data_IF_623559803570
#
_entry.id   IF_623559803570
#
_cell.length_a   1.000
_cell.length_b   1.000
_cell.length_c   1.000
_cell.angle_alpha   90.00
_cell.angle_beta   90.00
_cell.angle_gamma   90.00
#
_symmetry.space_group_name_H-M   'P 1'
#
loop_
_entity.id
_entity.type
_entity.pdbx_description
1 polymer ?
#
# COMPACT_ATOMS: atom_id res chain seq x y z
N UNK A 1 -13.68 -31.14 -5.68
CA UNK A 1 -13.16 -31.72 -4.51
C UNK A 1 -12.92 -31.37 -3.52
N UNK A 2 -11.92 -30.04 -3.36
CA UNK A 2 -11.50 -29.77 -2.16
C UNK A 2 -12.07 -29.02 -0.97
N UNK A 3 -13.53 -28.26 -1.38
CA UNK A 3 -14.64 -27.95 -0.97
C UNK A 3 -15.11 -28.92 0.71
N UNK A 4 -15.06 -30.56 0.30
CA UNK A 4 -15.62 -31.67 1.01
C UNK A 4 -15.18 -31.66 1.95
N UNK A 5 -13.35 -31.55 1.72
CA UNK A 5 -12.47 -32.32 2.74
C UNK A 5 -12.41 -31.30 4.04
N UNK A 6 -12.71 -29.37 3.38
CA UNK A 6 -12.69 -28.55 4.60
C UNK A 6 -14.18 -28.68 5.19
N UNK A 7 -14.58 -29.07 4.64
CA UNK A 7 -16.42 -28.80 5.91
C UNK A 7 -16.41 -30.19 6.76
N UNK A 8 -15.42 -31.82 6.41
CA UNK A 8 -15.27 -32.88 7.19
C UNK A 8 -14.33 -32.78 8.15
N UNK A 9 -13.07 -31.14 8.19
CA UNK A 9 -12.30 -31.07 8.62
C UNK A 9 -12.76 -30.13 10.18
N UNK A 10 -13.67 -29.20 9.38
CA UNK A 10 -14.51 -28.23 10.47
C UNK A 10 -15.48 -29.35 11.21
N UNK A 11 -16.07 -30.03 10.90
CA UNK A 11 -16.85 -30.63 11.52
C UNK A 11 -16.69 -31.68 12.81
N UNK A 12 -15.42 -31.45 12.16
CA UNK A 12 -14.46 -32.54 13.36
C UNK A 12 -14.12 -31.95 14.75
N UNK A 13 -13.94 -30.25 14.55
CA UNK A 13 -13.13 -29.94 15.74
C UNK A 13 -14.00 -29.90 16.75
N UNK A 14 -14.52 -30.69 17.52
CA UNK A 14 -15.29 -30.86 19.38
C UNK A 14 -14.26 -29.90 19.69
N UNK A 15 -15.15 -29.07 20.77
CA UNK A 15 -14.87 -28.36 22.00
C UNK A 15 -14.40 -28.73 22.40
N UNK A 16 -13.42 -29.07 22.94
CA UNK A 16 -13.04 -30.03 24.23
C UNK A 16 -13.70 -29.19 25.53
N UNK A 17 -14.08 -30.45 26.82
CA UNK A 17 -14.62 -29.65 28.28
C UNK A 17 -13.31 -28.76 28.52
N UNK A 18 -11.79 -28.59 28.45
CA UNK A 18 -11.16 -28.10 29.29
C UNK A 18 -10.81 -26.74 28.16
N UNK A 19 -10.98 -26.82 26.69
CA UNK A 19 -11.21 -25.38 26.18
C UNK A 19 -12.33 -24.56 26.76
N UNK A 20 -13.56 -25.22 26.93
CA UNK A 20 -15.01 -24.46 27.31
C UNK A 20 -14.55 -24.07 28.76
N UNK A 21 -13.75 -24.32 29.40
CA UNK A 21 -13.49 -23.90 30.94
C UNK A 21 -12.57 -22.67 31.12
N UNK A 22 -11.63 -22.90 29.66
CA UNK A 22 -10.69 -22.09 29.58
C UNK A 22 -11.21 -20.52 29.23
N UNK A 23 -12.22 -20.64 28.65
CA UNK A 23 -12.74 -19.63 27.67
C UNK A 23 -13.85 -18.96 28.88
N UNK A 24 -14.77 -19.68 29.36
CA UNK A 24 -15.56 -19.32 31.04
C UNK A 24 -14.68 -18.79 31.63
N UNK A 25 -13.48 -18.95 31.95
CA UNK A 25 -12.88 -18.72 32.94
C UNK A 25 -12.59 -17.18 32.78
N UNK A 26 -11.33 -16.84 31.75
CA UNK A 26 -11.43 -16.09 30.90
C UNK A 26 -12.63 -14.51 30.69
N UNK A 27 -13.65 -15.03 30.29
CA UNK A 27 -14.70 -14.10 30.12
C UNK A 27 -15.29 -13.76 31.65
N UNK A 28 -15.22 -14.69 32.37
CA UNK A 28 -15.19 -14.44 34.19
C UNK A 28 -14.14 -13.63 34.98
N UNK A 29 -13.18 -13.13 34.58
CA UNK A 29 -12.02 -12.71 34.97
C UNK A 29 -11.93 -11.09 34.21
N UNK A 30 -13.33 -10.75 33.32
CA UNK A 30 -12.57 -9.55 32.36
C UNK A 30 -14.07 -8.80 33.70
N UNK A 31 -13.80 -7.16 34.04
CA UNK A 31 -14.43 -6.85 34.77
C UNK A 31 -15.54 -6.25 34.00
N UNK A 32 -16.60 -6.83 34.01
CA UNK A 32 -18.13 -6.36 33.69
C UNK A 32 -18.07 -4.96 34.01
N UNK A 33 -18.57 -4.00 33.18
CA UNK A 33 -18.62 -2.39 33.35
C UNK A 33 -19.56 -2.59 33.97
N UNK A 34 -20.07 -1.46 35.43
CA UNK A 34 -21.28 -1.50 35.98
C UNK A 34 -22.36 -0.81 35.05
N UNK A 35 -23.37 -0.90 34.93
CA UNK A 35 -24.23 0.11 34.12
C UNK A 35 -24.07 1.19 35.14
N UNK A 36 -23.45 1.98 34.05
CA UNK A 36 -23.99 3.62 34.64
C UNK A 36 -25.64 3.82 34.71
N UNK A 37 -25.89 4.10 36.58
CA UNK A 37 -27.30 4.67 36.74
C UNK A 37 -27.46 5.91 36.04
N UNK A 38 -28.14 5.66 34.89
CA UNK A 38 -28.79 7.60 34.16
C UNK A 38 -30.18 7.57 35.35
N UNK A 39 -29.66 8.64 36.28
CA UNK A 39 -30.81 9.48 36.51
C UNK A 39 -31.92 9.81 36.34
N UNK A 40 -33.05 9.86 35.77
CA UNK A 40 -34.35 9.87 35.29
C UNK A 40 -34.01 11.57 35.53
N UNK A 41 -33.38 12.26 34.23
CA UNK A 41 -33.81 13.57 34.02
C UNK A 41 -35.00 14.40 33.19
N UNK A 42 -35.82 14.06 33.52
CA UNK A 42 -37.22 13.90 32.68
C UNK A 42 -37.70 15.28 32.59
N UNK A 43 -37.74 16.11 33.23
CA UNK A 43 -37.70 17.37 33.63
C UNK A 43 -36.84 18.39 32.73
N UNK A 44 -35.54 18.03 32.72
CA UNK A 44 -34.91 19.11 32.19
C UNK A 44 -34.56 19.14 30.67
N UNK A 45 -35.29 18.38 29.71
CA UNK A 45 -34.98 18.14 28.34
C UNK A 45 -35.79 19.39 27.62
N UNK A 46 -36.64 19.83 28.17
CA UNK A 46 -36.85 21.39 27.59
C UNK A 46 -35.57 22.81 27.33
N UNK A 47 -35.27 22.38 28.43
CA UNK A 47 -34.38 23.81 28.62
C UNK A 47 -32.99 23.09 28.05
N UNK A 48 -32.80 21.87 27.79
CA UNK A 48 -31.39 21.53 27.09
C UNK A 48 -31.19 21.63 25.77
N UNK A 49 -32.39 21.43 25.08
CA UNK A 49 -32.21 22.40 23.81
C UNK A 49 -31.98 23.15 23.56
N UNK A 50 -32.68 24.41 24.59
CA UNK A 50 -32.47 25.72 24.00
C UNK A 50 -31.19 26.17 24.67
N UNK A 51 -30.13 25.57 25.35
CA UNK A 51 -28.84 25.71 25.92
C UNK A 51 -27.64 25.31 25.41
N UNK A 52 -27.80 23.83 24.64
CA UNK A 52 -27.12 23.24 23.40
C UNK A 52 -27.08 23.92 22.08
N UNK A 53 -27.86 24.68 21.97
CA UNK A 53 -28.22 25.47 21.07
C UNK A 53 -27.28 26.68 20.93
N UNK A 54 -27.03 27.54 22.05
CA UNK A 54 -26.44 28.90 22.53
C UNK A 54 -24.99 28.31 22.87
N UNK A 55 -24.87 27.21 23.18
CA UNK A 55 -23.71 26.86 23.34
C UNK A 55 -23.06 26.58 21.43
N UNK A 56 -23.49 25.85 20.61
CA UNK A 56 -23.04 25.79 18.58
C UNK A 56 -23.06 27.02 18.87
N UNK A 57 -23.60 28.05 18.87
CA UNK A 57 -23.52 29.26 18.53
C UNK A 57 -22.52 30.29 18.93
N UNK A 58 -22.19 29.91 20.02
CA UNK A 58 -21.22 30.55 21.38
C UNK A 58 -19.72 29.76 20.32
N UNK A 59 -19.96 28.56 20.94
CA UNK A 59 -18.59 27.71 19.89
C UNK A 59 -18.41 27.89 18.62
N UNK A 60 -19.16 27.83 17.88
CA UNK A 60 -18.98 28.60 16.16
C UNK A 60 -18.95 29.96 16.18
N UNK A 61 -19.09 31.01 16.75
CA UNK A 61 -18.41 31.98 16.01
C UNK A 61 -17.53 32.52 17.06
N UNK A 62 -16.89 31.83 17.72
CA UNK A 62 -14.87 32.05 18.15
C UNK A 62 -14.35 30.84 17.43
N UNK A 63 -14.82 29.73 16.96
CA UNK A 63 -14.02 28.95 16.18
C UNK A 63 -14.24 29.58 14.68
N UNK A 64 -14.68 30.33 13.97
CA UNK A 64 -14.54 30.78 12.54
C UNK A 64 -13.34 31.46 12.29
N UNK A 65 -13.28 32.03 13.50
CA UNK A 65 -11.70 33.62 12.78
C UNK A 65 -10.45 32.46 13.14
N UNK A 66 -10.90 31.20 14.13
CA UNK A 66 -9.28 30.17 14.55
C UNK A 66 -9.12 29.51 13.90
N UNK A 67 -9.99 29.21 12.48
CA UNK A 67 -9.79 28.00 11.67
C UNK A 67 -9.44 28.42 10.18
N UNK A 68 -9.54 29.94 10.42
CA UNK A 68 -8.66 30.48 9.18
C UNK A 68 -7.69 31.56 9.22
N UNK A 69 -7.07 31.27 10.21
CA UNK A 69 -5.74 31.72 10.62
C UNK A 69 -4.77 30.49 10.96
N UNK A 70 -5.15 29.02 11.21
CA UNK A 70 -4.31 28.36 11.79
C UNK A 70 -3.79 27.50 10.30
N UNK A 71 -2.55 27.87 9.91
CA UNK A 71 -1.67 26.83 9.31
C UNK A 71 -1.85 26.03 10.05
N UNK A 72 -1.98 24.69 9.84
CA UNK A 72 -1.93 23.33 10.19
C UNK A 72 -0.53 22.71 10.87
N UNK A 73 0.36 23.45 11.87
CA UNK A 73 0.98 22.11 12.25
C UNK A 73 0.65 21.15 12.95
N UNK A 74 0.28 20.21 12.50
CA UNK A 74 -0.69 18.77 12.76
C UNK A 74 0.48 18.57 13.49
N UNK A 75 -0.33 18.19 15.00
CA UNK A 75 0.39 16.74 16.24
C UNK A 75 -0.46 15.70 15.12
N UNK A 76 0.91 14.57 15.32
CA UNK A 76 0.99 13.85 14.97
C UNK A 76 -0.08 12.42 15.21
N UNK A 77 -1.22 12.45 14.45
CA UNK A 77 -2.37 11.49 15.16
C UNK A 77 -2.37 10.71 13.69
N UNK A 78 -1.92 9.43 13.84
CA UNK A 78 -1.63 8.40 12.63
C UNK A 78 -2.95 8.34 11.90
N UNK A 79 -3.66 9.29 11.54
CA UNK A 79 -4.15 9.03 10.06
C UNK A 79 -3.93 8.06 9.06
N UNK A 80 -4.23 7.07 9.07
CA UNK A 80 -4.07 6.34 7.59
C UNK A 80 -4.08 7.37 6.33
N UNK A 81 -3.08 8.00 6.22
CA UNK A 81 -3.72 8.70 4.77
C UNK A 81 -3.52 8.18 3.70
N UNK A 82 -4.13 7.44 2.99
CA UNK A 82 -3.48 6.80 1.51
C UNK A 82 -2.73 7.27 0.67
N UNK A 83 -1.86 7.03 0.49
CA UNK A 83 -0.73 7.33 -0.17
C UNK A 83 -0.87 8.21 -1.34
N UNK A 84 -0.63 9.51 -1.39
CA UNK A 84 -1.52 10.43 -2.41
C UNK A 84 -0.65 9.96 -3.87
N UNK A 85 -1.20 9.60 -4.62
CA UNK A 85 -0.34 9.89 -5.95
C UNK A 85 -0.57 10.99 -6.70
N UNK A 86 0.79 11.29 -6.69
CA UNK A 86 1.14 12.69 -8.14
C UNK A 86 1.63 12.07 -8.66
N UNK A 87 1.41 12.74 -9.78
CA UNK A 87 2.33 12.70 -11.44
C UNK A 87 3.02 13.92 -11.58
N UNK A 88 4.44 13.55 -12.27
CA UNK A 88 5.27 14.06 -12.71
C UNK A 88 5.12 14.65 -14.62
N UNK A 89 6.17 15.14 -14.70
CA UNK A 89 6.24 15.71 -16.25
C UNK A 89 7.40 15.23 -16.74
N UNK A 90 8.55 14.74 -15.69
CA UNK A 90 9.34 13.80 -16.21
C UNK A 90 10.06 13.18 -14.90
N UNK A 91 11.11 12.34 -15.50
CA UNK A 91 11.72 11.66 -14.41
C UNK A 91 13.15 12.12 -13.69
N UNK A 92 13.13 13.48 -14.21
CA UNK A 92 13.98 14.44 -13.25
C UNK A 92 12.88 15.05 -11.96
N UNK A 93 11.89 15.57 -12.23
CA UNK A 93 10.79 15.61 -11.33
C UNK A 93 10.43 14.72 -10.25
N UNK A 94 10.39 13.81 -11.05
CA UNK A 94 9.93 12.58 -10.48
C UNK A 94 11.13 12.18 -8.94
N UNK A 95 12.03 12.50 -9.59
CA UNK A 95 13.44 12.19 -8.68
C UNK A 95 13.16 13.25 -7.76
N UNK A 96 12.98 14.43 -7.55
CA UNK A 96 12.94 15.73 -6.79
C UNK A 96 11.45 15.02 -5.88
N UNK A 97 10.44 14.70 -6.12
CA UNK A 97 9.44 14.52 -5.68
C UNK A 97 9.65 13.38 -4.63
N UNK A 98 10.35 12.12 -4.98
CA UNK A 98 10.53 10.91 -3.87
C UNK A 98 11.28 11.31 -3.19
N UNK A 99 12.68 12.11 -3.46
CA UNK A 99 13.89 12.40 -3.04
C UNK A 99 15.25 11.79 -3.24
N UNK A 100 14.83 11.15 -3.98
CA UNK A 100 15.93 9.70 -4.67
C UNK A 100 16.16 9.60 -6.19
N UNK A 101 17.03 10.00 -6.62
CA UNK A 101 17.50 9.76 -8.26
C UNK A 101 16.73 8.40 -9.08
N UNK A 102 15.41 8.82 -9.79
CA UNK A 102 15.43 8.00 -10.56
C UNK A 102 15.35 8.66 -12.33
N UNK A 103 16.02 7.40 -13.35
CA UNK A 103 16.32 8.10 -14.40
C UNK A 103 15.26 7.39 -15.70
N UNK A 104 14.67 7.64 -16.55
CA UNK A 104 14.32 7.01 -17.74
C UNK A 104 15.40 5.81 -18.49
N UNK A 105 14.95 4.80 -18.85
CA UNK A 105 15.07 3.63 -19.32
C UNK A 105 15.39 3.63 -20.86
N UNK A 106 16.50 4.02 -21.63
CA UNK A 106 16.41 4.45 -22.59
C UNK A 106 15.47 3.27 -23.63
N UNK A 107 16.02 2.01 -24.09
CA UNK A 107 15.26 1.37 -24.65
C UNK A 107 13.85 1.39 -24.58
N UNK A 108 13.68 1.82 -23.09
CA UNK A 108 12.33 1.65 -22.84
C UNK A 108 11.53 2.66 -23.54
N UNK A 109 12.43 3.56 -23.76
CA UNK A 109 12.02 5.73 -23.77
C UNK A 109 11.61 5.45 -25.07
N UNK A 110 12.73 4.99 -26.33
CA UNK A 110 12.51 5.19 -27.04
C UNK A 110 11.32 4.09 -28.37
N UNK A 111 11.26 3.44 -27.47
CA UNK A 111 10.47 2.71 -27.72
C UNK A 111 8.76 2.50 -27.19
N UNK A 112 8.55 3.72 -26.39
CA UNK A 112 7.26 3.95 -26.26
C UNK A 112 6.67 5.03 -26.82
N UNK A 113 5.43 4.62 -27.05
CA UNK A 113 4.64 5.85 -27.57
C UNK A 113 4.02 6.74 -26.70
N UNK A 114 4.15 6.71 -25.21
CA UNK A 114 3.85 6.90 -24.33
C UNK A 114 4.49 6.52 -22.93
N UNK A 115 4.89 7.97 -22.70
CA UNK A 115 5.30 7.88 -21.06
C UNK A 115 4.80 8.96 -20.01
N UNK A 116 4.66 7.69 -18.85
CA UNK A 116 3.92 8.78 -17.31
C UNK A 116 4.67 8.62 -16.50
N UNK A 117 4.94 9.37 -15.27
CA UNK A 117 5.76 9.29 -14.57
C UNK A 117 4.67 9.46 -13.04
N UNK A 118 4.80 8.75 -11.66
CA UNK A 118 4.20 8.83 -10.76
C UNK A 118 5.12 8.89 -9.40
N UNK A 119 4.81 9.82 -8.62
CA UNK A 119 5.15 9.38 -7.21
C UNK A 119 4.33 8.88 -6.54
N UNK A 120 4.53 7.58 -5.73
CA UNK A 120 3.44 7.51 -4.47
C UNK A 120 4.21 7.79 -3.03
N UNK A 121 3.88 9.04 -2.76
CA UNK A 121 4.29 9.95 -1.39
C UNK A 121 5.58 10.22 -2.07
N UNK A 122 6.77 9.79 -0.91
CA UNK A 122 8.25 9.83 -1.22
C UNK A 122 8.45 8.36 -0.85
N UNK A 123 8.17 7.56 -1.03
CA UNK A 123 8.72 6.31 -0.43
C UNK A 123 8.93 5.06 -2.06
N UNK A 124 7.91 6.01 -3.56
CA UNK A 124 8.62 4.89 -4.23
C UNK A 124 7.85 6.30 -5.56
N UNK A 125 8.77 5.68 -6.56
CA UNK A 125 8.71 6.05 -8.11
C UNK A 125 8.29 4.96 -8.68
N UNK A 126 7.15 5.42 -9.34
CA UNK A 126 6.48 4.76 -10.81
C UNK A 126 6.75 4.82 -12.18
N UNK A 127 7.59 4.82 -13.41
CA UNK A 127 8.04 4.94 -14.74
C UNK A 127 6.53 3.90 -15.56
N UNK A 128 5.87 4.50 -16.17
CA UNK A 128 5.11 3.68 -17.20
C UNK A 128 5.56 3.74 -18.87
N UNK A 129 5.94 2.99 -19.42
CA UNK A 129 6.35 3.25 -20.61
C UNK A 129 5.55 2.24 -21.70
N UNK A 130 4.53 2.80 -22.30
CA UNK A 130 3.45 2.21 -23.06
C UNK A 130 3.93 1.84 -24.81
N UNK A 131 3.83 1.22 -25.26
CA UNK A 131 3.84 0.97 -26.40
C UNK A 131 2.74 -0.05 -27.27
N UNK A 132 1.80 0.25 -28.19
CA UNK A 132 0.55 -0.32 -28.34
C UNK A 132 -0.09 -1.04 -26.99
N UNK A 133 -0.20 -2.33 -27.53
CA UNK A 133 -0.73 -3.38 -26.40
C UNK A 133 0.33 -3.31 -24.98
N UNK A 134 1.80 -3.15 -25.19
CA UNK A 134 2.79 -3.44 -24.22
C UNK A 134 3.11 -2.38 -23.07
N UNK A 135 2.49 -2.91 -21.83
CA UNK A 135 2.78 -1.80 -21.29
C UNK A 135 4.16 -1.96 -19.99
N UNK A 136 5.33 -1.30 -19.94
CA UNK A 136 6.19 -1.54 -18.91
C UNK A 136 5.94 -0.73 -17.76
N UNK A 137 5.99 -1.01 -16.48
CA UNK A 137 5.98 -0.22 -15.46
C UNK A 137 7.44 -0.72 -14.26
N UNK A 138 7.73 0.10 -14.22
CA UNK A 138 9.24 0.42 -13.89
C UNK A 138 8.76 0.88 -12.35
N UNK A 139 9.62 0.50 -11.64
CA UNK A 139 9.11 0.84 -9.88
C UNK A 139 11.08 0.66 -9.42
N UNK A 140 11.00 2.00 -8.46
CA UNK A 140 12.10 2.19 -7.51
C UNK A 140 11.27 2.69 -6.21
N UNK A 141 12.13 1.86 -4.64
CA UNK A 141 11.68 2.54 -3.92
C UNK A 141 12.77 2.41 -3.09
N UNK A 142 12.62 3.42 -2.07
CA UNK A 142 13.30 3.43 -0.61
C UNK A 142 13.66 2.36 0.56
N UNK A 143 12.45 1.54 0.20
CA UNK A 143 12.51 0.24 0.94
C UNK A 143 12.54 -1.19 0.37
N UNK A 144 13.25 -2.01 1.03
CA UNK A 144 13.63 -3.08 0.50
C UNK A 144 13.38 -4.14 0.70
N UNK A 145 11.50 -3.69 0.69
CA UNK A 145 10.67 -4.90 0.13
C UNK A 145 10.00 -4.84 -1.37
N UNK A 146 9.65 -6.21 -1.48
CA UNK A 146 8.99 -6.20 -2.72
C UNK A 146 7.79 -4.61 -3.26
N UNK A 147 8.62 -4.00 -4.41
CA UNK A 147 7.72 -2.72 -4.82
C UNK A 147 6.71 -2.88 -5.83
N UNK A 148 6.90 -4.21 -6.03
CA UNK A 148 6.01 -4.57 -7.73
C UNK A 148 4.64 -4.23 -7.55
N UNK A 149 3.69 -4.36 -6.45
CA UNK A 149 2.45 -4.75 -6.12
C UNK A 149 1.76 -5.47 -6.71
N UNK A 150 2.47 -6.53 -7.65
CA UNK A 150 1.54 -7.62 -7.80
C UNK A 150 1.47 -9.03 -7.52
N UNK A 151 0.51 -9.60 -7.11
CA UNK A 151 0.26 -10.46 -6.10
C UNK A 151 -0.75 -11.39 -7.00
N UNK A 152 -0.21 -11.79 -8.05
CA UNK A 152 -0.54 -13.01 -9.05
C UNK A 152 -0.27 -14.19 -8.80
N UNK A 153 -0.09 -15.37 -8.80
CA UNK A 153 0.36 -16.11 -9.01
C UNK A 153 1.16 -17.15 -10.11
N UNK A 154 2.65 -17.32 -10.06
CA UNK A 154 3.21 -17.61 -11.66
C UNK A 154 4.41 -19.20 -11.17
N UNK A 155 3.52 -19.66 -12.52
CA UNK A 155 4.34 -20.99 -12.57
C UNK A 155 5.62 -21.70 -12.41
N UNK A 156 6.68 -20.29 -13.03
CA UNK A 156 7.87 -20.43 -12.88
C UNK A 156 8.67 -19.08 -12.08
N UNK A 157 9.60 -19.21 -11.30
CA UNK A 157 10.11 -18.17 -10.28
C UNK A 157 11.36 -18.87 -10.81
N UNK A 158 12.46 -18.04 -10.83
CA UNK A 158 13.14 -17.68 -11.58
C UNK A 158 14.64 -16.86 -10.89
N UNK A 159 15.29 -16.95 -10.43
CA UNK A 159 16.87 -16.10 -9.77
C UNK A 159 17.91 -16.53 -10.73
N UNK A 160 18.47 -14.70 -11.61
CA UNK A 160 19.38 -14.65 -12.44
C UNK A 160 19.99 -13.40 -11.11
N UNK A 161 21.65 -13.47 -12.14
CA UNK A 161 22.66 -12.52 -11.30
C UNK A 161 22.69 -11.64 -12.85
N UNK A 162 22.72 -10.12 -12.28
CA UNK A 162 22.77 -9.36 -13.55
C UNK A 162 23.76 -8.50 -12.41
N UNK A 163 25.03 -8.22 -12.98
CA UNK A 163 25.75 -6.77 -12.58
C UNK A 163 26.19 -7.23 -11.03
N UNK A 164 26.07 -8.52 -10.72
CA UNK A 164 26.26 -9.13 -9.38
C UNK A 164 25.17 -9.34 -8.56
N UNK A 165 23.95 -8.36 -9.05
CA UNK A 165 22.82 -8.57 -7.91
C UNK A 165 21.39 -9.03 -8.76
N UNK A 166 21.09 -9.95 -7.75
CA UNK A 166 20.13 -11.39 -7.66
C UNK A 166 18.77 -10.94 -7.87
N UNK A 167 18.49 -11.23 -9.64
CA UNK A 167 17.04 -10.62 -9.94
C UNK A 167 16.07 -11.73 -9.99
N UNK A 168 15.34 -11.91 -9.05
CA UNK A 168 13.98 -12.65 -9.30
C UNK A 168 13.27 -12.48 -10.78
N UNK A 169 13.24 -13.35 -11.08
CA UNK A 169 11.95 -13.39 -12.62
C UNK A 169 10.62 -14.14 -12.23
N UNK A 170 9.36 -13.87 -12.49
CA UNK A 170 7.98 -14.31 -12.32
C UNK A 170 7.50 -14.46 -13.54
N UNK A 171 6.76 -15.47 -13.99
CA UNK A 171 6.15 -15.91 -15.48
C UNK A 171 5.71 -16.93 -15.49
N UNK A 172 5.58 -17.64 -16.77
CA UNK A 172 4.35 -18.64 -17.25
C UNK A 172 5.77 -19.26 -18.18
N UNK A 173 6.22 -21.06 -18.76
CA UNK A 173 6.01 -20.95 -19.64
C UNK A 173 7.71 -20.38 -20.49
N UNK A 174 8.47 -20.20 -19.11
CA UNK A 174 9.99 -19.98 -19.86
C UNK A 174 9.44 -18.30 -20.02
N UNK A 175 8.67 -17.43 -20.24
CA UNK A 175 8.55 -16.05 -20.05
C UNK A 175 8.25 -15.49 -19.25
N UNK A 176 8.80 -14.47 -18.96
CA UNK A 176 8.10 -13.49 -17.73
C UNK A 176 7.83 -12.07 -17.76
N UNK A 177 6.75 -11.97 -16.57
CA UNK A 177 5.79 -10.82 -16.45
C UNK A 177 6.37 -10.07 -15.57
N UNK A 178 7.42 -10.43 -14.80
CA UNK A 178 7.66 -9.42 -13.28
C UNK A 178 9.23 -9.82 -13.30
N UNK A 179 10.21 -9.06 -12.78
CA UNK A 179 11.40 -9.22 -12.44
C UNK A 179 11.40 -8.34 -11.01
N UNK A 180 12.12 -8.61 -10.18
CA UNK A 180 11.65 -7.75 -8.97
C UNK A 180 13.60 -8.03 -8.32
N UNK A 181 13.91 -7.12 -7.90
CA UNK A 181 15.29 -7.36 -7.10
C UNK A 181 15.98 -5.77 -5.77
N UNK A 182 16.78 -6.22 -5.41
CA UNK A 182 17.56 -4.86 -4.14
C UNK A 182 18.57 -4.57 -5.14
N UNK A 183 18.85 -3.31 -4.50
CA UNK A 183 20.54 -2.82 -4.93
C UNK A 183 20.76 -1.56 -4.07
N UNK A 184 22.00 -1.75 -2.90
CA UNK A 184 22.01 -1.07 -1.94
C UNK A 184 21.01 -0.82 -1.50
N UNK A 185 20.36 0.33 -0.67
CA UNK A 185 19.32 1.01 -0.20
C UNK A 185 17.98 0.83 -0.67
N UNK A 186 17.74 0.37 -2.10
CA UNK A 186 16.81 0.75 -3.43
C UNK A 186 16.03 -1.03 -3.50
N UNK A 187 14.75 -0.87 -3.44
CA UNK A 187 14.44 -2.17 -4.46
C UNK A 187 13.30 -1.37 -5.79
N UNK A 188 13.73 -2.49 -6.24
CA UNK A 188 13.21 -2.33 -7.52
C UNK A 188 12.39 -3.36 -8.65
N UNK A 189 11.33 -2.91 -9.16
CA UNK A 189 10.70 -3.91 -9.89
C UNK A 189 10.12 -3.64 -11.25
N UNK A 190 10.26 -4.41 -12.51
CA UNK A 190 9.83 -4.52 -13.73
C UNK A 190 8.50 -5.28 -13.89
N UNK A 191 7.41 -4.84 -14.11
CA UNK A 191 6.41 -5.51 -14.89
C UNK A 191 5.81 -5.58 -16.34
N UNK A 192 5.58 -6.26 -16.96
CA UNK A 192 5.22 -6.77 -18.51
C UNK A 192 3.97 -6.65 -18.32
N UNK A 193 3.25 -6.07 -19.40
CA UNK A 193 1.89 -6.35 -19.65
C UNK A 193 1.88 -7.73 -20.75
N UNK A 194 2.66 -7.69 -21.49
CA UNK A 194 3.16 -8.99 -22.13
C UNK A 194 4.54 -9.53 -22.06
N UNK A 195 4.10 -11.46 -21.46
CA UNK A 195 5.25 -11.84 -21.28
C UNK A 195 6.89 -11.30 -22.17
N UNK A 196 8.03 -11.60 -21.10
CA UNK A 196 9.01 -11.40 -22.09
C UNK A 196 10.22 -12.42 -21.97
N UNK A 197 10.92 -12.45 -22.65
CA UNK A 197 12.02 -13.60 -22.44
C UNK A 197 13.09 -12.95 -21.19
N UNK A 198 14.08 -13.83 -20.70
CA UNK A 198 15.25 -13.98 -19.89
C UNK A 198 15.98 -12.50 -20.30
N UNK A 199 16.21 -13.07 -22.05
CA UNK A 199 17.62 -11.88 -22.31
C UNK A 199 17.33 -10.60 -22.43
N UNK A 200 15.69 -10.64 -22.47
CA UNK A 200 14.75 -9.15 -22.71
C UNK A 200 15.25 -8.64 -21.37
N UNK A 201 14.74 -9.49 -20.59
CA UNK A 201 14.48 -8.78 -18.82
C UNK A 201 16.35 -8.41 -18.70
N UNK A 202 16.69 -8.78 -18.60
CA UNK A 202 18.58 -9.08 -18.48
C UNK A 202 18.83 -7.77 -19.00
N UNK A 203 18.87 -7.54 -20.37
CA UNK A 203 19.55 -6.30 -21.07
C UNK A 203 18.90 -5.25 -20.18
N UNK A 204 17.79 -4.94 -19.98
CA UNK A 204 16.95 -3.66 -19.32
C UNK A 204 17.37 -3.73 -17.90
N UNK A 205 17.63 -4.37 -17.29
CA UNK A 205 18.29 -4.38 -16.10
C UNK A 205 19.42 -4.04 -16.04
N UNK A 206 20.51 -4.62 -17.18
CA UNK A 206 21.78 -4.18 -17.02
C UNK A 206 21.71 -2.71 -17.50
N UNK A 207 20.33 -1.98 -18.19
CA UNK A 207 20.59 -0.82 -18.59
C UNK A 207 20.04 0.43 -17.38
N UNK A 208 19.47 -0.10 -16.07
CA UNK A 208 18.97 0.44 -15.19
C UNK A 208 20.96 0.66 -14.63
N UNK A 209 21.04 -0.47 -14.06
CA UNK A 209 22.37 -0.91 -13.17
C UNK A 209 23.41 0.15 -13.42
N UNK A 210 24.02 0.34 -14.97
CA UNK A 210 25.21 1.43 -15.32
C UNK A 210 24.62 2.41 -14.52
N UNK A 211 23.51 3.07 -14.11
CA UNK A 211 23.41 4.56 -14.30
C UNK A 211 23.43 5.14 -12.67
#
# INVERSE_FOLDING_TARGET
MILGKYKELIERIEVTDDMRCRILDHISREPIERPVRILPLAGLRRYMAVAACFVVLAAGAVMIPAVLHHNPSSPDQGVLTAPVLLNAASAMELSEMVGFGVADIPPLMSASDKTTYMALGKELAEIKYNSGSQTVTFRKSAKMDDNSGDYNSYSTVKVITVNMDSVTLKGNDGNYNLAVWSKGEYSYSLHFTEMVTEEAVKQIVEEIDAR
#
